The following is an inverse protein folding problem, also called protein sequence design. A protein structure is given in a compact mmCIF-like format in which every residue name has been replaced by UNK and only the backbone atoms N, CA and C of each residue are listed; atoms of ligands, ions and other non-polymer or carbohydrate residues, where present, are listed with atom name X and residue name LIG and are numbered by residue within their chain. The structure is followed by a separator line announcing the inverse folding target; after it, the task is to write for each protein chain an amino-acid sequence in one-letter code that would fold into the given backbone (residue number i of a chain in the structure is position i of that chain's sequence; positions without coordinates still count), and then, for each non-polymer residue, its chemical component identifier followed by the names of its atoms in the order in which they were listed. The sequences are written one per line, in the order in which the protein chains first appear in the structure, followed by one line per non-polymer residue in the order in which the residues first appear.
data_IF_331706923998
#
_entry.id   IF_331706923998
#
_cell.length_a   1.000
_cell.length_b   1.000
_cell.length_c   1.000
_cell.angle_alpha   90.00
_cell.angle_beta   90.00
_cell.angle_gamma   90.00
#
_symmetry.space_group_name_H-M   'P 1'
#
loop_
_entity.id
_entity.type
_entity.pdbx_description
1 polymer ?
#
# COMPACT_ATOMS: atom_id res chain seq x y z
N UNK A 1 2.38 22.64 -11.65
CA UNK A 1 0.73 23.49 -11.84
C UNK A 1 0.14 23.34 -10.21
N UNK A 2 0.43 21.90 -9.42
CA UNK A 2 -0.02 22.22 -8.15
C UNK A 2 1.40 21.97 -7.39
N UNK A 3 2.04 21.73 -7.39
CA UNK A 3 3.65 21.56 -6.77
C UNK A 3 4.19 22.69 -6.50
N UNK A 4 4.01 23.53 -7.76
CA UNK A 4 4.89 24.82 -8.13
C UNK A 4 4.25 26.01 -6.99
N UNK A 5 2.56 25.91 -6.55
CA UNK A 5 1.76 26.33 -5.57
C UNK A 5 2.66 25.87 -4.10
N UNK A 6 2.88 25.17 -4.19
CA UNK A 6 3.45 24.09 -2.84
C UNK A 6 4.44 24.79 -2.49
N UNK A 7 5.24 25.18 -3.21
CA UNK A 7 7.36 25.62 -3.35
C UNK A 7 8.08 24.76 -3.86
N UNK A 8 7.68 23.39 -4.20
CA UNK A 8 8.26 21.88 -4.46
C UNK A 8 8.51 21.94 -6.10
N UNK A 9 10.03 22.04 -5.88
CA UNK A 9 10.81 21.66 -7.55
C UNK A 9 10.53 21.11 -7.80
N UNK A 10 10.53 20.42 -9.20
CA UNK A 10 10.82 19.23 -10.24
C UNK A 10 11.89 18.27 -9.44
N UNK A 11 13.09 18.98 -9.54
CA UNK A 11 14.40 18.01 -8.62
C UNK A 11 13.89 18.19 -7.27
N UNK A 12 12.97 18.27 -6.18
CA UNK A 12 12.66 17.94 -5.10
C UNK A 12 11.79 16.71 -5.41
N UNK A 13 10.61 16.88 -6.30
CA UNK A 13 9.42 15.72 -6.17
C UNK A 13 10.28 14.43 -6.61
N UNK A 14 11.67 14.58 -8.07
CA UNK A 14 12.65 13.55 -8.44
C UNK A 14 12.56 12.38 -7.21
N UNK A 15 13.29 13.24 -6.54
CA UNK A 15 14.47 12.98 -5.54
C UNK A 15 12.94 12.15 -4.55
N UNK A 16 12.37 13.05 -4.10
CA UNK A 16 11.33 12.13 -3.51
C UNK A 16 10.59 11.05 -3.96
N UNK A 17 10.04 10.79 -5.17
CA UNK A 17 9.73 9.80 -5.93
C UNK A 17 10.27 9.13 -6.04
N UNK A 18 11.79 9.05 -5.95
CA UNK A 18 12.82 7.48 -5.84
C UNK A 18 13.27 7.18 -3.78
N UNK A 19 13.06 8.25 -3.37
CA UNK A 19 12.81 7.47 -2.13
C UNK A 19 11.76 6.92 -1.60
N UNK A 20 10.33 7.72 -2.31
CA UNK A 20 9.10 7.16 -1.68
C UNK A 20 9.23 5.55 -2.55
N UNK A 21 9.38 5.19 -3.72
CA UNK A 21 9.73 3.70 -4.68
C UNK A 21 10.85 3.07 -3.41
N UNK A 22 11.77 3.83 -2.62
CA UNK A 22 12.99 2.96 -2.10
C UNK A 22 12.28 2.74 -0.66
N UNK A 23 11.53 3.30 -0.04
CA UNK A 23 10.63 3.53 1.08
C UNK A 23 9.57 1.81 1.48
N UNK A 24 8.72 2.72 0.02
CA UNK A 24 7.91 1.39 -0.06
C UNK A 24 8.20 0.24 -0.46
N UNK A 25 9.35 -0.17 -1.37
CA UNK A 25 9.96 -1.29 -1.86
C UNK A 25 10.64 -2.02 -0.44
N UNK A 26 11.46 -1.28 0.42
CA UNK A 26 12.18 -1.98 1.55
C UNK A 26 11.79 -1.97 2.67
N UNK A 27 10.40 -1.54 3.28
CA UNK A 27 9.78 -1.24 4.72
C UNK A 27 8.69 -2.24 4.31
N UNK A 28 8.14 -1.93 3.51
CA UNK A 28 6.88 -2.89 3.06
C UNK A 28 6.92 -4.50 2.01
N UNK A 29 7.31 -4.40 1.10
CA UNK A 29 7.27 -5.12 -0.31
C UNK A 29 8.74 -6.18 0.52
N UNK A 30 9.77 -5.95 0.37
CA UNK A 30 10.90 -6.55 1.02
C UNK A 30 10.54 -7.68 2.29
N UNK A 31 9.75 -6.59 3.57
CA UNK A 31 9.77 -7.40 4.34
C UNK A 31 8.51 -8.27 4.53
N UNK A 32 7.41 -8.32 3.65
CA UNK A 32 6.01 -8.80 3.66
C UNK A 32 6.42 -10.28 3.02
N UNK A 33 7.85 -10.26 1.90
CA UNK A 33 8.25 -11.26 0.83
C UNK A 33 8.77 -12.19 1.80
N UNK A 34 9.60 -11.55 2.88
CA UNK A 34 10.64 -12.33 3.98
C UNK A 34 9.44 -13.22 5.15
N UNK A 35 8.54 -12.44 5.45
CA UNK A 35 7.35 -12.85 5.83
C UNK A 35 6.51 -14.39 5.43
N UNK A 36 6.37 -14.14 4.49
CA UNK A 36 5.55 -14.62 2.98
C UNK A 36 6.32 -15.95 3.09
N UNK A 37 7.58 -15.74 3.33
CA UNK A 37 9.25 -17.08 2.76
C UNK A 37 8.76 -17.85 4.12
N UNK A 38 8.57 -17.08 5.43
CA UNK A 38 9.04 -17.69 6.64
C UNK A 38 7.56 -18.37 7.25
N UNK A 39 6.49 -18.05 7.02
CA UNK A 39 5.44 -18.26 7.05
C UNK A 39 5.58 -19.91 5.77
N UNK A 40 5.83 -19.87 4.65
CA UNK A 40 5.46 -21.04 4.28
C UNK A 40 6.79 -21.92 4.53
N UNK A 41 7.57 -21.70 4.82
CA UNK A 41 8.90 -22.76 5.44
C UNK A 41 8.24 -23.18 6.45
N UNK A 42 7.71 -22.90 7.75
CA UNK A 42 7.02 -23.41 9.05
C UNK A 42 5.91 -24.51 8.57
N UNK A 43 5.21 -23.81 7.37
CA UNK A 43 4.04 -24.73 7.06
C UNK A 43 4.65 -25.99 6.48
N UNK A 44 5.88 -25.61 5.27
CA UNK A 44 6.14 -27.14 5.01
C UNK A 44 6.83 -28.06 6.27
N UNK A 45 7.49 -27.36 7.22
CA UNK A 45 8.11 -28.24 8.37
C UNK A 45 7.28 -29.00 9.15
N UNK A 46 5.97 -28.74 9.43
CA UNK A 46 4.63 -29.15 10.11
C UNK A 46 4.01 -29.95 9.08
N UNK A 47 4.53 -30.25 7.82
CA UNK A 47 3.93 -31.49 6.59
C UNK A 47 2.52 -30.69 5.83
N UNK A 48 2.63 -29.46 5.75
CA UNK A 48 1.19 -28.77 5.14
C UNK A 48 1.68 -28.22 4.37
N UNK A 49 2.60 -28.45 3.15
CA UNK A 49 3.42 -27.84 2.03
C UNK A 49 2.57 -27.49 1.26
N UNK A 50 1.24 -28.20 0.98
CA UNK A 50 0.10 -27.83 0.32
C UNK A 50 -1.03 -26.61 0.97
N UNK A 51 -0.45 -25.84 1.74
CA UNK A 51 -1.51 -24.90 2.46
C UNK A 51 -0.57 -23.62 2.45
N UNK A 52 0.34 -23.21 1.04
CA UNK A 52 1.46 -22.37 1.63
C UNK A 52 0.78 -21.21 0.75
N UNK A 53 1.26 -19.95 1.18
CA UNK A 53 1.00 -18.85 0.41
C UNK A 53 1.08 -18.60 -0.93
N UNK A 54 0.22 -17.72 -1.66
CA UNK A 54 0.47 -18.16 -3.40
C UNK A 54 -0.17 -19.01 -4.02
N UNK A 55 -0.48 -20.40 -2.97
CA UNK A 55 -1.18 -21.67 -4.02
C UNK A 55 -2.57 -21.61 -3.78
N UNK A 56 -2.81 -21.78 -2.23
CA UNK A 56 -4.16 -21.72 -2.21
C UNK A 56 -5.43 -20.58 -1.87
N UNK A 57 -6.57 -20.07 -2.18
CA UNK A 57 -7.16 -19.17 -1.87
C UNK A 57 -7.40 -18.44 -0.33
N UNK A 58 -7.38 -17.44 -0.24
CA UNK A 58 -7.31 -16.39 0.40
C UNK A 58 -8.37 -17.30 1.93
N UNK A 59 -9.44 -17.55 1.42
CA UNK A 59 -10.41 -18.02 2.46
C UNK A 59 -9.59 -19.20 3.02
N UNK A 60 -9.28 -20.51 2.54
CA UNK A 60 -8.46 -21.36 2.84
C UNK A 60 -7.34 -20.81 3.66
N UNK A 61 -6.30 -19.94 3.57
CA UNK A 61 -5.67 -19.02 4.79
C UNK A 61 -6.04 -18.59 5.69
N UNK A 62 -7.05 -18.15 5.47
CA UNK A 62 -7.97 -17.78 6.80
C UNK A 62 -8.12 -18.58 7.62
N UNK A 63 -8.59 -20.10 7.21
CA UNK A 63 -9.01 -21.27 7.98
C UNK A 63 -7.24 -21.56 8.48
N UNK A 64 -6.38 -21.30 7.89
CA UNK A 64 -4.94 -22.09 8.23
C UNK A 64 -4.14 -20.74 9.47
N UNK A 65 -4.94 -20.24 9.19
CA UNK A 65 -4.58 -18.98 10.48
C UNK A 65 -5.29 -19.21 11.69
N UNK A 66 -6.96 -19.50 11.64
CA UNK A 66 -7.24 -19.99 12.86
C UNK A 66 -6.95 -21.38 13.27
N UNK A 67 -7.21 -22.48 12.69
CA UNK A 67 -6.65 -23.93 13.09
C UNK A 67 -4.86 -24.38 13.41
N UNK A 68 -3.98 -23.32 12.83
CA UNK A 68 -2.90 -23.30 13.05
C UNK A 68 -2.21 -21.91 13.69
N UNK A 69 -2.97 -21.44 14.43
CA UNK A 69 -2.44 -20.09 15.13
C UNK A 69 -1.11 -20.07 16.04
N UNK A 70 -0.71 -21.37 16.73
CA UNK A 70 -0.09 -22.05 17.72
C UNK A 70 1.28 -22.36 16.74
N UNK A 71 0.86 -22.96 15.86
CA UNK A 71 2.31 -22.72 14.70
C UNK A 71 2.70 -22.06 13.64
N UNK A 72 1.87 -20.73 13.64
CA UNK A 72 2.16 -19.98 12.80
C UNK A 72 1.64 -19.01 12.84
N UNK A 73 1.97 -18.21 14.17
CA UNK A 73 1.03 -16.85 14.55
C UNK A 73 1.48 -15.98 13.56
N UNK A 74 2.29 -15.87 12.85
CA UNK A 74 2.35 -14.54 11.97
C UNK A 74 1.43 -14.49 10.92
N UNK A 75 1.19 -15.33 10.80
CA UNK A 75 0.00 -15.74 9.32
C UNK A 75 -0.94 -14.39 9.38
N UNK A 76 -1.60 -14.71 10.70
CA UNK A 76 -2.63 -13.49 10.75
C UNK A 76 -2.29 -12.01 10.30
N UNK A 77 -0.90 -11.53 10.63
CA UNK A 77 -0.91 -10.49 10.36
C UNK A 77 -0.38 -10.10 8.93
N UNK A 78 -0.62 -11.32 8.27
CA UNK A 78 0.33 -11.35 6.79
C UNK A 78 -1.17 -11.14 5.74
N UNK A 79 -2.17 -11.82 6.10
CA UNK A 79 -3.39 -11.77 5.76
C UNK A 79 -4.22 -10.33 4.95
N UNK A 80 -4.10 -9.54 5.83
CA UNK A 80 -4.55 -8.49 5.52
C UNK A 80 -3.95 -7.45 3.59
N UNK A 81 -2.45 -8.08 4.06
CA UNK A 81 -1.87 -7.49 2.84
C UNK A 81 -2.28 -8.10 1.63
N UNK A 82 -2.74 -9.73 1.91
CA UNK A 82 -2.88 -10.82 1.20
C UNK A 82 -4.57 -10.60 0.34
N UNK A 83 -5.26 -9.58 1.23
CA UNK A 83 -6.87 -9.15 0.59
C UNK A 83 -6.50 -8.25 0.02
N UNK A 84 -5.56 -8.22 -1.15
CA UNK A 84 -5.78 -6.74 -2.38
C UNK A 84 -6.30 -7.88 -3.82
N UNK A 85 -6.25 -9.26 -3.52
CA UNK A 85 -6.54 -10.08 -4.76
C UNK A 85 -7.16 -11.27 -4.65
N UNK A 86 -8.26 -11.82 -5.10
CA UNK A 86 -8.14 -13.17 -4.85
C UNK A 86 -7.60 -14.26 -5.58
N UNK A 87 -6.85 -13.49 -6.64
CA UNK A 87 -5.97 -14.38 -7.37
C UNK A 87 -4.55 -14.44 -6.81
N UNK A 88 -4.14 -15.29 -5.45
CA UNK A 88 -3.44 -15.41 -4.92
C UNK A 88 -2.05 -15.63 -5.54
N UNK A 89 -2.23 -16.72 -6.15
CA UNK A 89 -1.12 -16.60 -7.16
C UNK A 89 -0.51 -15.42 -7.84
N UNK A 90 -0.93 -14.90 -8.23
CA UNK A 90 -0.54 -13.47 -9.08
C UNK A 90 0.05 -12.36 -8.29
N UNK A 91 -0.77 -12.61 -6.97
CA UNK A 91 -0.35 -11.69 -6.01
C UNK A 91 1.02 -11.38 -5.49
N UNK A 92 0.82 -12.77 -4.61
CA UNK A 92 2.32 -12.89 -4.73
C UNK A 92 3.32 -13.44 -5.51
N UNK A 93 3.16 -13.79 -6.59
CA UNK A 93 4.02 -13.43 -7.59
C UNK A 93 4.44 -12.07 -8.11
N UNK A 94 3.98 -10.93 -7.92
CA UNK A 94 3.13 -9.65 -8.10
C UNK A 94 4.48 -8.91 -7.52
N UNK A 95 4.24 -9.40 -6.05
CA UNK A 95 4.70 -8.46 -5.16
C UNK A 95 6.19 -9.13 -4.70
N UNK A 96 6.09 -10.33 -4.84
CA UNK A 96 7.59 -11.06 -5.17
C UNK A 96 8.78 -10.02 -6.00
N UNK A 97 8.26 -9.73 -7.11
CA UNK A 97 8.75 -8.72 -8.49
C UNK A 97 9.12 -7.87 -8.29
N UNK A 98 7.95 -7.31 -7.61
CA UNK A 98 7.98 -5.76 -7.53
C UNK A 98 9.03 -5.49 -6.01
N UNK A 99 9.12 -6.44 -4.92
CA UNK A 99 10.55 -6.49 -4.18
C UNK A 99 11.42 -6.61 -4.45
N UNK A 100 11.95 -7.27 -5.96
CA UNK A 100 13.36 -6.97 -6.33
C UNK A 100 14.10 -5.65 -7.39
N UNK A 101 15.09 -5.82 -6.52
CA UNK A 101 16.24 -4.28 -6.31
C UNK A 101 15.63 -3.36 -5.80
N UNK A 102 15.11 -3.20 -4.37
CA UNK A 102 14.96 -2.37 -3.82
C UNK A 102 14.50 -0.76 -3.95
N UNK A 103 13.51 -1.06 -5.33
CA UNK A 103 13.43 0.37 -5.62
C UNK A 103 11.82 0.25 -6.68
N UNK A 104 11.45 -0.85 -6.34
CA UNK A 104 10.18 -0.95 -7.41
C UNK A 104 10.31 -0.81 -8.74
N UNK A 105 11.69 -1.76 -9.36
CA UNK A 105 12.16 -1.03 -10.91
C UNK A 105 11.49 -1.73 -11.69
N UNK A 106 10.74 -2.83 -12.03
CA UNK A 106 9.67 -3.48 -12.57
C UNK A 106 8.15 -2.63 -13.08
N UNK A 107 8.16 -1.86 -11.87
CA UNK A 107 6.72 -1.51 -11.55
C UNK A 107 6.25 -0.72 -13.11
N UNK A 108 4.91 -1.43 -12.80
CA UNK A 108 3.89 -0.62 -14.24
C UNK A 108 2.79 0.12 -13.30
N UNK A 109 2.34 1.23 -13.21
CA UNK A 109 1.52 1.68 -13.19
C UNK A 109 -0.16 1.35 -13.61
N UNK A 110 -0.36 1.29 -14.88
CA UNK A 110 -1.61 0.99 -15.41
C UNK A 110 -1.54 -0.21 -15.80
N UNK A 111 -0.71 -1.53 -15.74
CA UNK A 111 -0.73 -2.69 -16.03
C UNK A 111 -0.19 -3.49 -14.84
N UNK A 112 0.28 -5.23 -14.83
CA UNK A 112 0.84 -5.98 -13.93
C UNK A 112 1.92 -6.28 -14.35
N UNK A 113 2.34 -7.33 -13.98
CA UNK A 113 3.55 -8.29 -14.86
C UNK A 113 2.95 -9.27 -15.78
N UNK A 114 3.84 -10.00 -16.55
CA UNK A 114 3.60 -11.87 -17.02
C UNK A 114 2.53 -12.66 -15.53
N UNK A 115 1.99 -13.03 -16.12
CA UNK A 115 1.39 -14.13 -15.54
C UNK A 115 0.92 -15.59 -16.36
N UNK A 116 1.49 -16.24 -15.97
CA UNK A 116 1.53 -17.59 -16.14
C UNK A 116 1.90 -17.82 -17.70
N UNK A 117 2.73 -17.25 -18.23
CA UNK A 117 2.87 -17.03 -19.39
C UNK A 117 2.07 -15.88 -20.66
N UNK A 118 0.83 -15.66 -19.83
CA UNK A 118 0.42 -14.43 -20.54
C UNK A 118 0.84 -13.41 -20.15
N UNK A 119 -0.19 -11.70 -20.67
CA UNK A 119 0.28 -10.52 -20.52
C UNK A 119 -0.50 -10.26 -19.41
N UNK A 120 -0.51 -9.27 -18.53
CA UNK A 120 -1.45 -8.66 -17.99
C UNK A 120 -3.05 -8.28 -18.57
N UNK A 121 -3.82 -8.75 -17.64
CA UNK A 121 -5.24 -8.40 -18.48
C UNK A 121 -6.54 -7.53 -17.53
N UNK A 122 -7.34 -6.63 -18.19
CA UNK A 122 -8.05 -6.29 -16.52
C UNK A 122 -8.80 -6.33 -15.39
N UNK A 123 -9.09 -7.86 -15.40
CA UNK A 123 -9.40 -8.39 -14.39
C UNK A 123 -8.27 -8.35 -13.21
N UNK A 124 -7.28 -8.47 -13.76
CA UNK A 124 -5.90 -8.27 -12.83
C UNK A 124 -5.57 -7.11 -12.03
N UNK A 125 -5.36 -7.07 -11.35
CA UNK A 125 -5.12 -5.74 -10.49
C UNK A 125 -3.60 -5.29 -11.12
N UNK A 126 -3.47 -3.83 -11.40
CA UNK A 126 -2.28 -3.18 -12.01
C UNK A 126 -1.70 -3.44 -10.53
N UNK A 127 0.30 -3.07 -10.50
CA UNK A 127 0.74 -2.70 -9.45
C UNK A 127 0.72 -1.35 -8.52
N UNK A 128 -0.11 -0.38 -9.46
CA UNK A 128 -0.35 0.95 -8.73
C UNK A 128 -0.99 0.36 -7.40
N UNK A 129 -2.72 -0.66 -7.69
CA UNK A 129 -3.49 -0.87 -7.03
C UNK A 129 -3.06 -1.53 -5.61
N UNK A 130 -2.44 -2.75 -6.20
CA UNK A 130 -0.89 -3.52 -5.46
C UNK A 130 -0.56 -2.92 -4.36
N UNK A 131 0.55 -1.71 -4.82
CA UNK A 131 1.11 -1.17 -4.06
C UNK A 131 0.22 -0.11 -3.20
N UNK A 132 -0.94 0.68 -3.47
CA UNK A 132 -1.62 1.51 -2.64
C UNK A 132 -2.23 0.58 -1.41
N UNK A 133 -2.86 -0.79 -1.98
CA UNK A 133 -3.40 -1.24 -0.55
C UNK A 133 -1.76 -2.27 0.34
N UNK A 134 -1.05 -2.37 -0.41
CA UNK A 134 -0.02 -2.82 0.64
C UNK A 134 0.73 -1.57 1.62
N UNK A 135 0.21 -0.18 0.87
CA UNK A 135 0.31 1.15 1.58
C UNK A 135 -0.43 1.31 2.51
N UNK A 136 -1.90 1.05 2.37
CA UNK A 136 -2.94 1.03 3.30
C UNK A 136 -3.11 0.67 4.38
N UNK A 137 -2.75 -0.88 4.34
CA UNK A 137 -2.29 -1.79 5.30
C UNK A 137 -1.25 -2.08 6.03
N UNK A 138 -0.09 -1.48 5.45
CA UNK A 138 0.96 -0.82 6.56
C UNK A 138 0.54 -0.02 7.51
N UNK A 139 -0.07 1.18 6.97
CA UNK A 139 -0.54 2.10 7.62
C UNK A 139 -1.61 2.12 8.64
N UNK A 140 -2.59 0.59 8.82
CA UNK A 140 -3.15 0.43 9.22
C UNK A 140 -2.47 0.00 10.32
N UNK A 141 -2.04 -1.38 10.54
CA UNK A 141 -1.37 -1.52 11.40
C UNK A 141 -0.10 -0.25 12.15
N UNK A 142 0.01 0.42 11.73
CA UNK A 142 1.06 1.71 12.46
C UNK A 142 -0.22 3.12 13.21
N UNK A 143 -1.19 2.48 12.86
CA UNK A 143 -1.90 3.41 13.81
C UNK A 143 -3.05 3.07 14.99
N UNK A 144 -3.28 3.81 16.10
CA UNK A 144 -3.75 3.08 17.49
C UNK A 144 -5.32 2.25 16.52
N UNK A 145 -5.75 1.70 17.51
CA UNK A 145 -7.12 1.28 16.82
C UNK A 145 -8.22 1.92 17.25
N UNK A 146 -9.41 1.81 16.34
CA UNK A 146 -10.64 2.71 16.67
C UNK A 146 -11.65 2.32 16.29
N UNK A 147 -12.73 2.32 17.30
CA UNK A 147 -14.05 1.49 17.48
C UNK A 147 -14.72 1.89 16.32
N UNK A 148 -14.39 3.12 15.27
CA UNK A 148 -15.38 2.57 14.32
C UNK A 148 -14.78 2.13 13.33
N UNK A 149 -13.99 1.41 13.54
CA UNK A 149 -12.90 0.21 12.10
C UNK A 149 -12.54 -1.15 13.14
N UNK A 150 -13.55 -1.46 13.72
CA UNK A 150 -13.52 -2.89 14.18
C UNK A 150 -12.44 -4.06 13.51
N UNK A 151 -12.44 -3.98 12.08
CA UNK A 151 -11.51 -4.23 11.26
C UNK A 151 -9.90 -4.50 11.17
N UNK A 152 -9.91 -3.14 12.37
CA UNK A 152 -8.17 -2.43 12.11
C UNK A 152 -8.31 -1.64 10.95
N UNK A 153 -8.85 -1.29 10.01
CA UNK A 153 -8.74 -0.89 9.03
C UNK A 153 -8.49 0.81 9.28
N UNK A 154 -8.23 1.45 10.28
CA UNK A 154 -8.27 2.75 10.74
C UNK A 154 -7.89 3.60 9.26
N UNK A 155 -6.62 3.49 9.02
CA UNK A 155 -5.94 4.63 8.11
C UNK A 155 -6.77 4.28 6.93
N UNK A 156 -6.90 3.11 6.39
CA UNK A 156 -7.88 2.63 4.90
C UNK A 156 -9.16 3.65 4.85
N UNK A 157 -10.18 3.51 6.59
CA UNK A 157 -11.04 3.93 6.68
C UNK A 157 -11.27 5.03 7.12
N UNK A 158 -10.34 6.35 6.97
CA UNK A 158 -10.25 7.44 7.03
C UNK A 158 -9.46 8.47 5.88
N UNK A 159 -8.50 7.49 5.67
CA UNK A 159 -7.49 8.05 4.81
C UNK A 159 -7.57 7.59 2.94
N UNK A 160 -7.79 6.72 3.05
CA UNK A 160 -8.20 6.39 1.47
C UNK A 160 -9.70 6.40 1.25
N UNK A 161 -9.97 6.81 0.22
CA UNK A 161 -11.46 6.71 -0.67
C UNK A 161 -11.44 6.06 -1.92
N UNK A 162 -12.23 5.40 -2.68
CA UNK A 162 -12.40 4.94 -3.71
C UNK A 162 -13.53 4.90 -4.50
N UNK A 163 -13.55 4.97 -6.02
CA UNK A 163 -15.02 4.96 -6.77
C UNK A 163 -15.83 3.65 -6.67
N UNK A 164 -17.60 3.80 -6.49
CA UNK A 164 -18.47 4.78 -6.83
C UNK A 164 -18.29 5.96 -5.43
N UNK A 165 -17.43 5.55 -4.12
CA UNK A 165 -18.19 6.94 -3.31
C UNK A 165 -17.18 8.05 -3.84
N UNK A 166 -18.72 8.96 -3.27
CA UNK A 166 -18.10 10.69 -3.60
C UNK A 166 -17.06 11.12 -2.80
N UNK A 167 -16.27 11.79 -2.72
CA UNK A 167 -15.53 12.46 -1.73
C UNK A 167 -16.38 13.26 -0.65
N UNK A 168 -17.16 13.96 -1.33
CA UNK A 168 -18.33 14.93 -0.73
C UNK A 168 -19.33 14.29 0.21
N UNK A 169 -19.77 13.29 0.14
CA UNK A 169 -20.51 11.98 0.63
C UNK A 169 -19.78 11.47 1.57
N UNK A 170 -18.25 10.41 1.19
CA UNK A 170 -17.84 9.34 1.97
C UNK A 170 -17.42 9.65 2.74
N UNK A 171 -16.16 10.86 2.72
CA UNK A 171 -15.42 11.40 3.49
C UNK A 171 -15.36 11.30 5.28
N UNK A 172 -14.40 10.71 6.02
CA UNK A 172 -14.26 10.54 7.19
C UNK A 172 -13.07 11.20 7.79
N UNK A 173 -12.17 11.97 7.02
CA UNK A 173 -11.20 12.85 7.55
C UNK A 173 -11.13 14.10 6.23
N UNK A 174 -10.55 15.28 7.21
CA UNK A 174 -9.83 16.11 6.07
C UNK A 174 -9.01 16.04 4.96
N UNK A 175 -8.15 14.91 5.05
CA UNK A 175 -7.13 14.09 4.12
C UNK A 175 -7.45 13.53 4.18
N UNK A 176 -7.43 12.62 2.61
CA UNK A 176 -7.58 11.41 2.17
C UNK A 176 -7.10 10.99 0.37
N UNK A 177 -6.64 10.27 0.72
CA UNK A 177 -6.22 9.89 -1.11
C UNK A 177 -7.15 9.37 -1.39
N UNK A 178 -7.67 9.63 -2.83
CA UNK A 178 -8.85 9.31 -3.32
C UNK A 178 -8.45 8.21 -5.00
N UNK A 179 -8.90 6.88 -4.91
CA UNK A 179 -9.11 6.46 -6.33
C UNK A 179 -10.10 6.56 -7.00
N UNK A 180 -9.91 7.56 -7.84
CA UNK A 180 -10.99 8.19 -8.57
C UNK A 180 -11.17 7.51 -9.84
N UNK A 181 -10.68 6.21 -10.42
CA UNK A 181 -10.41 5.89 -11.34
C UNK A 181 -9.85 4.15 -11.43
N UNK A 182 -10.79 3.43 -11.76
CA UNK A 182 -9.90 1.84 -11.36
C UNK A 182 -8.99 1.20 -12.79
N UNK A 183 -9.62 1.72 -13.48
CA UNK A 183 -9.18 1.53 -14.88
C UNK A 183 -8.40 2.63 -16.16
N UNK A 184 -7.47 2.93 -16.80
CA UNK A 184 -5.88 2.57 -16.01
C UNK A 184 -5.76 3.78 -14.36
N UNK A 185 -5.25 2.80 -13.43
CA UNK A 185 -5.49 3.57 -11.97
C UNK A 185 -5.12 5.06 -11.43
N UNK A 186 -6.14 5.97 -11.16
CA UNK A 186 -5.89 7.36 -11.42
C UNK A 186 -6.66 7.47 -9.79
N UNK A 187 -5.34 8.46 -9.29
CA UNK A 187 -5.08 9.34 -7.37
C UNK A 187 -5.26 10.29 -7.37
N UNK A 188 -6.26 10.76 -6.62
CA UNK A 188 -6.14 12.17 -6.62
C UNK A 188 -6.41 12.61 -5.00
N UNK A 189 -5.72 13.83 -4.37
CA UNK A 189 -5.42 14.13 -2.70
C UNK A 189 -7.32 15.41 -2.64
N UNK A 190 -8.01 14.44 -1.62
CA UNK A 190 -8.79 15.24 -1.01
C UNK A 190 -8.41 15.85 0.52
N UNK A 191 -8.22 17.45 0.10
CA UNK A 191 -8.08 18.19 1.66
C UNK A 191 -9.33 19.09 1.33
N UNK A 192 -10.15 19.12 2.85
CA UNK A 192 -11.39 19.17 3.12
C UNK A 192 -12.17 18.95 2.13
N UNK A 193 -12.83 20.37 1.56
CA UNK A 193 -13.54 20.13 0.31
C UNK A 193 -13.09 20.01 -1.34
N UNK A 194 -11.85 20.49 -1.15
CA UNK A 194 -11.05 20.53 -2.11
C UNK A 194 -10.22 19.01 -2.66
N UNK A 195 -10.56 19.07 -4.49
CA UNK A 195 -9.84 17.54 -4.43
C UNK A 195 -9.12 18.31 -5.42
N UNK A 196 -7.65 17.82 -5.21
CA UNK A 196 -6.72 18.36 -5.84
C UNK A 196 -6.02 17.15 -7.00
N UNK A 197 -5.96 17.41 -8.21
CA UNK A 197 -5.85 16.63 -9.39
C UNK A 197 -3.95 16.40 -9.60
N UNK A 198 -3.71 15.12 -9.16
CA UNK A 198 -2.52 14.34 -9.60
C UNK A 198 -2.07 14.18 -10.97
N UNK A 199 -1.59 15.20 -11.83
CA UNK A 199 -0.77 14.03 -13.02
C UNK A 199 -0.70 12.92 -13.26
N UNK A 200 -1.30 12.36 -14.34
CA UNK A 200 -1.87 10.72 -14.83
C UNK A 200 -0.04 10.31 -15.31
N UNK A 201 -0.12 9.26 -15.06
CA UNK A 201 1.34 8.25 -15.33
C UNK A 201 1.76 7.70 -14.68
N UNK A 202 2.76 7.23 -14.80
CA UNK A 202 3.77 6.29 -14.04
C UNK A 202 3.91 6.74 -12.58
N UNK A 203 3.70 8.31 -12.01
CA UNK A 203 4.47 8.79 -10.42
C UNK A 203 3.11 8.98 -10.31
N UNK A 204 1.83 9.13 -10.86
CA UNK A 204 0.61 9.19 -10.05
C UNK A 204 0.81 8.68 -8.49
N UNK A 205 0.84 7.39 -8.30
CA UNK A 205 0.57 6.94 -7.46
C UNK A 205 1.51 7.73 -5.92
N UNK A 206 2.62 7.82 -6.67
CA UNK A 206 3.97 8.38 -5.36
C UNK A 206 3.73 9.48 -5.62
N UNK A 207 3.04 10.55 -6.39
CA UNK A 207 2.63 11.63 -6.21
C UNK A 207 1.74 11.85 -5.13
N UNK A 208 0.77 11.35 -5.60
CA UNK A 208 -0.22 11.47 -4.28
C UNK A 208 0.10 10.69 -2.60
N UNK A 209 0.84 10.08 -2.72
CA UNK A 209 1.40 9.62 -0.84
C UNK A 209 2.08 10.61 -0.92
N UNK A 210 3.08 11.05 -2.14
CA UNK A 210 4.19 11.84 -1.29
C UNK A 210 3.15 13.87 -0.97
N UNK A 211 1.96 14.05 -1.46
CA UNK A 211 1.09 15.46 -1.22
C UNK A 211 0.90 15.05 0.01
N UNK A 212 0.48 13.40 0.63
CA UNK A 212 -0.61 13.22 1.42
C UNK A 212 0.46 13.75 2.74
N UNK A 213 1.59 12.56 2.52
CA UNK A 213 2.71 12.99 3.35
C UNK A 213 3.09 14.38 3.91
N UNK A 214 3.57 15.85 2.83
CA UNK A 214 3.94 16.41 2.65
C UNK A 214 2.73 17.81 3.03
N UNK A 215 1.64 17.37 3.39
CA UNK A 215 0.21 18.44 4.00
C UNK A 215 0.29 17.37 5.09
N UNK A 216 0.65 16.13 5.98
CA UNK A 216 0.62 15.93 7.05
C UNK A 216 2.21 16.87 7.72
N UNK A 217 3.25 16.64 7.13
CA UNK A 217 4.30 17.74 7.52
C UNK A 217 4.23 18.83 7.75
N UNK A 218 3.34 19.86 6.88
CA UNK A 218 3.29 20.94 7.16
C UNK A 218 1.80 21.62 7.71
N UNK A 219 0.74 20.78 7.54
CA UNK A 219 -0.07 20.91 8.60
C UNK A 219 -0.68 20.91 9.54
N UNK A 220 0.09 19.77 9.67
CA UNK A 220 0.06 18.75 11.10
C UNK A 220 1.40 18.28 11.64
N UNK A 221 2.24 18.93 11.36
CA UNK A 221 3.55 18.81 11.90
C UNK A 221 4.36 17.50 12.02
N UNK A 222 3.87 16.61 11.01
CA UNK A 222 3.95 15.21 10.79
C UNK A 222 3.53 14.35 11.88
N UNK A 223 2.51 15.31 12.24
CA UNK A 223 1.61 13.85 13.19
C UNK A 223 0.26 13.10 12.23
N UNK A 224 0.15 12.32 12.41
CA UNK A 224 -1.15 11.68 11.55
C UNK A 224 -1.95 11.64 13.18
N UNK A 225 -3.14 11.85 13.23
CA UNK A 225 -3.62 11.78 14.70
C UNK A 225 -2.56 11.57 15.73
N UNK A 226 -2.47 10.93 16.64
CA UNK A 226 -1.33 10.68 17.95
C UNK A 226 0.02 10.35 17.15
N UNK A 227 0.30 9.57 16.05
CA UNK A 227 1.22 8.81 15.68
C UNK A 227 2.30 9.88 14.74
N UNK A 228 3.67 9.57 15.15
CA UNK A 228 4.33 10.78 14.33
C UNK A 228 4.87 10.08 13.22
N UNK A 229 5.06 10.58 11.96
CA UNK A 229 5.28 9.97 10.88
C UNK A 229 7.01 10.15 10.45
N UNK A 230 7.94 10.92 11.75
CA UNK A 230 9.22 11.56 11.24
C UNK A 230 10.14 9.71 12.13
N UNK A 231 11.18 10.43 12.76
CA UNK A 231 12.27 9.23 13.37
C UNK A 231 11.75 8.69 14.17
N UNK A 232 11.10 9.39 15.20
CA UNK A 232 10.42 8.73 16.24
C UNK A 232 9.24 8.00 15.90
N UNK A 233 8.91 7.42 15.14
CA UNK A 233 7.90 6.94 14.88
C UNK A 233 8.05 5.78 13.42
N UNK A 234 6.88 6.28 12.46
CA UNK A 234 6.55 5.28 11.60
C UNK A 234 8.15 5.78 10.57
N UNK A 235 8.34 6.67 10.94
CA UNK A 235 9.85 7.25 9.88
C UNK A 235 9.89 7.12 8.04
N UNK A 236 8.59 7.27 7.90
CA UNK A 236 7.86 7.45 6.53
C UNK A 236 8.12 8.91 6.28
N UNK A 237 8.56 10.06 7.01
CA UNK A 237 8.60 11.35 6.35
C UNK A 237 9.65 11.55 5.66
N UNK A 238 11.04 10.47 6.40
CA UNK A 238 12.27 10.44 5.47
C UNK A 238 12.53 10.59 4.09
N UNK A 239 11.34 10.07 3.22
CA UNK A 239 10.96 10.07 2.02
C UNK A 239 11.33 11.75 1.40
N UNK A 240 11.12 12.67 2.32
CA UNK A 240 11.56 14.62 1.93
C UNK A 240 12.31 14.69 2.39
N UNK A 241 13.55 13.86 3.04
CA UNK A 241 14.52 14.85 3.54
C UNK A 241 15.98 14.82 2.54
N UNK A 242 15.85 15.84 2.36
CA UNK A 242 17.21 16.56 1.93
C UNK A 242 18.45 15.44 1.33
N UNK A 243 19.01 15.22 0.48
CA UNK A 243 20.73 14.17 0.68
C UNK A 243 20.92 15.58 1.32
#
# INVERSE_FOLDING_TARGET
QIWNKLGITRADLDHWTENCRKWLCQTILVRLVEQIDSVNDVLCRIGCQELQIGTISLSSLRQVAVTKADQVPQLRAIIPYLEASTNQEYLVQRIRELSKGGCLGVYRWNSGGMFRGKPWEQDLFADSQIVMHLFCTYMDSRLPADPRFPDGRTFTGLHFLKTPDKPADARKSDLSIYMARLHPPHYKIVVKDEVYDIPKGRNNLFHAIIFFLHHIKTEHYGMLGRVNLGLSGVNIMCIMNKK
#
